data_IF_159292881798
#
_entry.id   IF_159292881798
#
_cell.length_a   1.000
_cell.length_b   1.000
_cell.length_c   1.000
_cell.angle_alpha   90.00
_cell.angle_beta   90.00
_cell.angle_gamma   90.00
#
_symmetry.space_group_name_H-M   'P 1'
#
loop_
_entity.id
_entity.type
_entity.pdbx_description
1 polymer ?
#
# COMPACT_ATOMS: atom_id res chain seq x y z
N UNK A 1 -6.91 -10.90 19.16
CA UNK A 1 -5.68 -9.80 18.69
C UNK A 1 -6.33 -9.03 17.98
N UNK A 2 -6.97 -7.57 17.81
CA UNK A 2 -7.01 -7.04 17.44
C UNK A 2 -5.74 -6.51 17.09
N UNK A 3 -5.53 -6.31 15.17
CA UNK A 3 -4.60 -5.76 14.86
C UNK A 3 -4.85 -4.22 13.74
N UNK A 4 -4.78 -3.42 13.57
CA UNK A 4 -4.76 -2.14 12.99
C UNK A 4 -3.44 -2.27 11.88
N UNK A 5 -4.29 -2.65 10.43
CA UNK A 5 -3.49 -3.17 9.61
C UNK A 5 -3.79 -1.69 8.46
N UNK A 6 -4.51 -1.07 8.86
CA UNK A 6 -4.75 0.52 7.89
C UNK A 6 -4.87 2.02 8.52
N UNK A 7 -3.39 1.95 8.63
CA UNK A 7 -2.81 3.58 9.24
C UNK A 7 -1.75 3.88 8.75
N UNK A 8 -1.74 5.40 8.86
CA UNK A 8 -0.35 5.61 7.93
C UNK A 8 0.62 6.55 9.32
N UNK A 9 1.77 6.31 8.75
CA UNK A 9 2.61 7.42 10.08
C UNK A 9 3.82 7.89 8.90
N UNK A 10 3.90 8.90 9.30
CA UNK A 10 5.02 10.00 8.66
C UNK A 10 6.16 10.50 9.55
N UNK A 11 7.80 9.41 9.41
CA UNK A 11 8.45 9.76 10.71
C UNK A 11 8.87 11.24 10.72
N UNK A 12 9.06 11.47 11.20
CA UNK A 12 10.13 12.85 11.63
C UNK A 12 11.24 13.71 10.26
N UNK A 13 12.35 12.30 9.91
CA UNK A 13 13.17 12.23 9.53
C UNK A 13 12.64 12.39 7.86
N UNK A 14 11.67 12.12 7.59
CA UNK A 14 10.66 12.20 6.36
C UNK A 14 10.29 13.47 5.96
N UNK A 15 9.78 14.23 7.02
CA UNK A 15 9.32 15.53 7.16
C UNK A 15 10.70 16.85 6.88
N UNK A 16 11.75 16.18 7.68
CA UNK A 16 12.94 16.99 7.94
C UNK A 16 13.55 17.01 6.38
N UNK A 17 13.37 15.84 5.41
CA UNK A 17 14.05 15.86 4.13
C UNK A 17 13.34 16.51 3.34
N UNK A 18 12.10 16.94 3.73
CA UNK A 18 10.60 17.71 2.85
C UNK A 18 11.40 18.91 3.32
N UNK A 19 11.61 19.18 4.35
CA UNK A 19 11.93 21.00 4.53
C UNK A 19 12.84 21.29 4.67
N UNK A 20 13.93 20.47 4.42
CA UNK A 20 15.51 20.62 3.75
C UNK A 20 15.82 20.69 2.23
N UNK A 21 14.51 20.33 1.36
CA UNK A 21 14.46 20.02 -0.22
C UNK A 21 16.17 19.98 -0.49
N UNK A 22 16.16 19.96 -1.90
CA UNK A 22 15.21 19.95 -2.79
C UNK A 22 14.22 19.06 -2.85
N UNK A 23 12.84 18.91 -3.00
CA UNK A 23 11.92 17.76 -3.03
C UNK A 23 10.78 18.37 -4.27
N UNK A 24 9.68 17.12 -4.79
CA UNK A 24 8.66 17.49 -5.41
C UNK A 24 7.51 17.60 -4.46
N UNK A 25 7.50 17.37 -3.09
CA UNK A 25 6.85 17.29 -2.34
C UNK A 25 7.22 18.80 -1.02
N UNK A 26 6.04 19.50 -0.83
CA UNK A 26 5.81 20.72 -0.59
C UNK A 26 5.35 21.04 0.82
N UNK A 27 5.63 21.17 1.62
CA UNK A 27 5.46 21.73 2.90
C UNK A 27 4.63 23.05 3.00
N UNK A 28 3.46 23.14 3.88
CA UNK A 28 3.27 23.96 4.70
C UNK A 28 2.13 23.75 5.80
N UNK A 29 1.44 24.63 6.34
CA UNK A 29 0.73 24.34 7.70
C UNK A 29 -0.45 24.45 7.48
N UNK A 30 -1.76 23.94 8.08
CA UNK A 30 -3.18 24.17 8.28
C UNK A 30 -3.48 25.29 10.02
N UNK A 31 -4.64 25.71 9.89
CA UNK A 31 -4.89 26.72 11.01
C UNK A 31 -4.46 25.80 12.37
N UNK A 32 -4.43 24.96 12.52
CA UNK A 32 -4.20 24.11 13.42
C UNK A 32 -2.95 23.33 13.96
N UNK A 33 -2.26 24.36 12.89
CA UNK A 33 -0.29 24.04 12.48
C UNK A 33 0.10 22.66 12.61
N UNK A 34 -0.81 21.66 11.93
CA UNK A 34 -0.84 20.54 11.47
C UNK A 34 0.17 20.71 10.04
N UNK A 35 1.07 19.90 9.76
CA UNK A 35 1.63 19.71 8.74
C UNK A 35 1.07 19.32 7.40
N UNK A 36 0.93 19.98 6.38
CA UNK A 36 0.22 20.05 5.25
C UNK A 36 1.39 19.70 4.12
N UNK A 37 1.13 18.18 3.64
CA UNK A 37 2.18 17.42 2.17
C UNK A 37 1.46 18.03 1.01
N UNK A 38 2.24 19.07 -0.07
CA UNK A 38 1.47 18.83 -1.12
C UNK A 38 2.58 18.53 -2.09
N UNK A 39 1.40 17.43 -3.03
CA UNK A 39 1.79 17.06 -3.98
C UNK A 39 0.57 16.56 -5.40
N UNK A 40 1.64 16.73 -6.82
CA UNK A 40 0.72 16.83 -7.30
C UNK A 40 -0.80 16.07 -7.68
N UNK A 41 -1.64 17.00 -7.99
CA UNK A 41 -2.88 16.52 -7.57
C UNK A 41 -3.82 16.00 -6.27
N UNK A 42 -3.04 16.36 -5.25
CA UNK A 42 -3.53 16.70 -3.81
C UNK A 42 -2.62 16.90 -2.96
N UNK A 43 -3.07 16.51 -1.67
CA UNK A 43 -2.32 16.64 -0.33
C UNK A 43 -3.01 15.95 0.76
N UNK A 44 -2.02 15.96 1.78
CA UNK A 44 -2.23 15.39 3.17
C UNK A 44 -2.20 16.49 4.38
N UNK A 45 -3.24 16.39 5.19
CA UNK A 45 -2.85 16.64 6.62
C UNK A 45 -2.27 16.27 7.79
N UNK A 46 -1.66 15.98 7.84
CA UNK A 46 -0.59 15.26 8.85
C UNK A 46 -1.15 15.88 10.66
N UNK A 47 -2.65 15.16 11.00
CA UNK A 47 -2.73 14.85 12.09
C UNK A 47 -1.70 14.39 12.93
N UNK A 48 -2.16 14.72 14.77
CA UNK A 48 -0.48 14.00 16.02
C UNK A 48 -1.09 12.47 15.59
N UNK A 49 -2.28 12.06 15.00
CA UNK A 49 -1.90 10.15 14.35
C UNK A 49 -1.06 10.07 13.61
N UNK A 50 -0.99 10.97 12.65
CA UNK A 50 0.18 10.70 11.70
C UNK A 50 1.61 11.19 11.87
N UNK A 51 1.84 11.40 13.01
CA UNK A 51 3.57 11.88 13.24
C UNK A 51 3.40 11.85 14.91
N UNK A 52 3.01 11.11 15.63
CA UNK A 52 3.08 11.17 16.91
C UNK A 52 2.81 9.42 17.48
N UNK A 53 3.69 8.33 17.56
CA UNK A 53 3.55 7.23 17.94
C UNK A 53 2.84 6.92 19.72
N UNK A 54 3.61 8.24 20.98
CA UNK A 54 3.00 7.94 21.72
C UNK A 54 1.13 8.92 21.92
N UNK A 55 0.79 9.76 21.32
CA UNK A 55 -0.44 9.43 20.77
C UNK A 55 -1.21 8.93 20.50
N UNK A 56 -0.31 7.81 19.65
CA UNK A 56 -0.93 6.29 19.02
C UNK A 56 -1.54 5.34 19.93
N UNK A 57 -0.18 5.36 21.02
CA UNK A 57 0.04 4.16 22.20
C UNK A 57 -1.67 4.71 22.73
N UNK A 58 -1.65 5.95 23.25
CA UNK A 58 -2.96 6.27 23.93
C UNK A 58 -3.99 5.84 23.36
N UNK A 59 -4.43 5.99 22.20
CA UNK A 59 -5.48 5.85 21.31
C UNK A 59 -5.95 4.02 21.37
N UNK A 60 -4.61 3.70 20.78
CA UNK A 60 -4.89 2.07 20.87
C UNK A 60 -4.75 1.44 22.07
N UNK A 61 -4.73 1.92 22.92
CA UNK A 61 -4.93 1.59 24.69
C UNK A 61 -6.50 1.60 25.04
N UNK A 62 -7.00 2.84 24.20
CA UNK A 62 -8.59 3.20 24.65
C UNK A 62 -9.42 2.50 23.79
N UNK A 63 -8.96 1.70 22.67
CA UNK A 63 -9.79 1.15 21.91
C UNK A 63 -9.19 -0.57 21.66
N UNK A 64 -8.90 -1.03 22.49
CA UNK A 64 -8.44 -1.99 22.91
C UNK A 64 -7.78 -3.11 21.60
N UNK A 65 -6.65 -2.15 20.90
CA UNK A 65 -6.03 -2.34 19.72
C UNK A 65 -4.62 -2.97 20.37
N UNK A 66 -4.98 -4.18 19.51
CA UNK A 66 -3.21 -4.68 20.63
C UNK A 66 -1.68 -4.33 19.83
N UNK A 67 -2.20 -4.50 18.37
CA UNK A 67 -0.51 -4.57 17.38
C UNK A 67 -1.53 -3.24 16.58
N UNK A 68 -0.83 -2.44 16.03
CA UNK A 68 -0.44 -1.37 14.47
C UNK A 68 0.71 -2.01 13.56
N UNK A 69 0.21 -1.96 12.37
CA UNK A 69 1.55 -2.05 11.13
C UNK A 69 1.71 -0.73 10.71
N UNK A 70 2.57 0.05 10.96
CA UNK A 70 2.76 1.44 10.40
C UNK A 70 2.94 1.09 9.13
N UNK A 71 2.67 2.26 8.35
CA UNK A 71 2.83 1.59 6.80
C UNK A 71 2.92 3.87 6.38
N UNK A 72 3.46 4.20 4.95
CA UNK A 72 4.03 5.07 4.87
C UNK A 72 3.39 5.04 3.29
N UNK A 73 2.32 5.76 3.57
CA UNK A 73 1.51 6.27 2.20
C UNK A 73 1.64 7.23 1.40
N UNK A 74 1.01 7.85 0.63
CA UNK A 74 0.74 8.89 -0.60
C UNK A 74 1.94 9.91 0.67
N UNK A 75 2.56 11.12 -0.44
CA UNK A 75 2.50 11.19 -1.58
C UNK A 75 3.84 9.61 -1.71
N UNK A 76 4.46 9.01 -0.94
CA UNK A 76 5.31 8.09 -1.36
C UNK A 76 6.51 8.65 -1.42
N UNK A 77 7.62 7.86 -1.88
CA UNK A 77 9.11 8.30 -2.42
C UNK A 77 8.91 8.42 -3.48
N UNK A 78 8.41 7.63 -4.59
CA UNK A 78 8.28 7.34 -5.87
C UNK A 78 7.73 8.53 -6.95
N UNK A 79 7.39 9.87 -6.11
CA UNK A 79 7.21 10.57 -6.98
C UNK A 79 8.63 12.04 -7.05
N UNK A 80 9.43 11.05 -6.46
CA UNK A 80 11.09 11.73 -6.53
C UNK A 80 11.99 11.39 -7.63
N UNK A 81 13.05 12.18 -7.78
CA UNK A 81 13.76 11.02 -8.94
C UNK A 81 14.22 10.19 -7.96
N UNK A 82 14.91 9.44 -8.62
CA UNK A 82 15.67 7.63 -8.20
C UNK A 82 16.34 8.16 -7.16
N UNK A 83 17.53 8.89 -7.16
CA UNK A 83 18.46 8.91 -6.26
C UNK A 83 17.85 9.65 -5.09
N UNK A 84 17.17 10.44 -5.02
CA UNK A 84 16.09 10.92 -3.75
C UNK A 84 15.64 9.85 -2.66
N UNK A 85 14.62 9.18 -4.37
CA UNK A 85 13.46 8.38 -3.41
C UNK A 85 14.33 7.44 -3.02
N UNK A 86 14.89 6.76 -3.40
CA UNK A 86 16.17 5.43 -2.72
C UNK A 86 16.64 6.20 -0.91
N UNK A 87 17.30 7.61 -0.86
CA UNK A 87 17.29 7.91 -0.23
C UNK A 87 16.72 7.95 1.04
N UNK A 88 15.06 8.67 0.32
CA UNK A 88 14.11 9.08 1.44
C UNK A 88 13.35 7.33 2.03
N UNK A 89 13.44 6.68 0.93
CA UNK A 89 12.63 5.10 1.69
C UNK A 89 14.00 4.77 2.43
N UNK A 90 15.47 4.55 2.81
CA UNK A 90 15.86 4.47 3.46
C UNK A 90 16.05 5.17 4.78
N UNK A 91 15.86 6.46 4.87
CA UNK A 91 15.60 7.21 5.86
C UNK A 91 14.25 7.11 6.42
N UNK A 92 13.02 6.29 5.91
CA UNK A 92 12.03 6.14 6.28
C UNK A 92 11.99 4.76 6.96
N UNK A 93 12.48 3.92 6.34
CA UNK A 93 12.40 2.55 7.15
C UNK A 93 13.62 2.46 7.83
N UNK A 94 14.38 3.18 8.07
CA UNK A 94 15.51 3.28 9.00
C UNK A 94 14.53 3.68 10.77
N UNK A 95 13.96 4.71 10.46
CA UNK A 95 13.10 5.29 11.45
C UNK A 95 12.06 4.07 11.90
N UNK A 96 11.32 3.67 10.86
CA UNK A 96 10.52 2.85 11.36
C UNK A 96 11.14 1.61 12.16
N UNK A 97 12.09 1.01 11.56
CA UNK A 97 13.02 -0.34 11.94
C UNK A 97 13.55 0.45 13.66
N UNK A 98 13.63 1.65 13.76
CA UNK A 98 14.10 2.59 15.06
C UNK A 98 12.72 2.50 15.92
N UNK A 99 11.81 2.68 15.78
CA UNK A 99 10.29 2.68 16.31
C UNK A 99 9.98 1.60 16.80
N UNK A 100 9.74 0.63 15.95
CA UNK A 100 9.41 -0.98 16.42
C UNK A 100 10.27 -1.80 17.22
N UNK A 101 11.62 -1.38 17.25
CA UNK A 101 12.41 -1.83 18.60
C UNK A 101 11.98 -1.60 19.87
N UNK A 102 11.84 -0.36 20.09
CA UNK A 102 11.33 0.42 21.39
C UNK A 102 9.85 0.32 21.61
N UNK A 103 8.96 -0.25 20.65
CA UNK A 103 7.28 -0.14 21.12
C UNK A 103 6.80 -1.37 20.52
N UNK A 104 6.52 -2.24 21.65
CA UNK A 104 6.23 -3.72 21.07
C UNK A 104 4.29 -3.67 20.69
N UNK A 105 4.06 -2.89 20.64
CA UNK A 105 2.47 -2.89 20.07
C UNK A 105 2.62 -2.10 18.51
N UNK A 106 4.00 -2.31 17.69
CA UNK A 106 4.03 -1.62 16.30
C UNK A 106 4.73 -2.41 15.58
N UNK A 107 4.75 -3.33 14.61
CA UNK A 107 5.32 -3.72 13.51
C UNK A 107 5.16 -2.45 12.20
N UNK A 108 5.98 -2.58 10.59
CA UNK A 108 6.30 -1.71 10.36
C UNK A 108 6.08 -2.73 8.61
N UNK A 109 5.92 -1.97 7.59
CA UNK A 109 5.59 -2.95 6.20
C UNK A 109 6.83 -1.35 5.66
N UNK A 110 7.92 -1.86 4.83
CA UNK A 110 8.53 -0.75 4.57
C UNK A 110 7.90 0.23 3.00
N UNK A 111 8.69 0.92 3.11
CA UNK A 111 8.61 1.73 1.60
C UNK A 111 9.62 1.84 0.91
N UNK A 112 9.23 1.56 -0.61
CA UNK A 112 10.17 0.76 -1.54
C UNK A 112 10.18 1.85 -2.86
N UNK A 113 11.87 2.36 -3.51
CA UNK A 113 11.70 3.31 -4.24
C UNK A 113 10.76 2.83 -5.61
N UNK A 114 9.76 2.95 -5.49
CA UNK A 114 9.37 1.91 -6.87
C UNK A 114 9.67 2.72 -8.42
N UNK A 115 9.31 3.58 -8.22
CA UNK A 115 10.28 4.22 -9.42
C UNK A 115 11.98 3.57 -9.86
N UNK A 116 12.62 3.11 -9.50
CA UNK A 116 13.78 1.95 -9.35
C UNK A 116 13.73 0.77 -8.94
N UNK A 117 13.07 -0.19 -9.90
CA UNK A 117 13.01 -1.59 -9.76
C UNK A 117 13.86 -1.74 -8.79
N UNK A 118 15.06 -1.65 -9.56
CA UNK A 118 16.38 -2.48 -8.82
C UNK A 118 16.79 -1.73 -7.47
N UNK A 119 16.29 -0.53 -7.54
CA UNK A 119 16.83 -0.12 -5.75
C UNK A 119 15.87 -1.05 -4.89
N UNK A 120 14.25 -1.39 -5.87
CA UNK A 120 13.13 -1.58 -4.75
C UNK A 120 13.64 -3.05 -4.17
N UNK A 121 14.33 -3.38 -5.00
CA UNK A 121 14.50 -5.13 -4.57
C UNK A 121 15.51 -5.03 -3.88
N UNK A 122 16.66 -4.46 -3.60
CA UNK A 122 17.62 -3.79 -2.53
C UNK A 122 17.20 -3.64 -1.58
N UNK A 123 16.41 -2.70 -1.17
CA UNK A 123 15.59 -2.14 -0.06
C UNK A 123 14.64 -3.10 0.48
N UNK A 124 13.93 -3.40 -0.26
CA UNK A 124 13.13 -4.96 -0.20
C UNK A 124 13.95 -5.73 0.85
N UNK A 125 14.82 -6.55 0.51
CA UNK A 125 16.34 -7.47 1.15
C UNK A 125 16.44 -6.77 2.29
N UNK A 126 16.89 -5.54 2.35
CA UNK A 126 17.67 -4.74 3.54
C UNK A 126 16.69 -4.52 4.58
N UNK A 127 15.39 -4.38 4.04
CA UNK A 127 14.18 -4.09 4.87
C UNK A 127 13.86 -5.34 5.92
N UNK A 128 13.85 -6.72 5.14
CA UNK A 128 13.34 -7.66 5.51
C UNK A 128 14.60 -8.67 6.57
N UNK A 129 15.38 -8.15 5.97
CA UNK A 129 17.12 -8.83 6.60
C UNK A 129 17.52 -8.30 7.63
N UNK A 130 18.03 -7.44 7.56
CA UNK A 130 18.55 -6.25 8.46
C UNK A 130 17.85 -5.48 8.99
N UNK A 131 16.56 -4.90 8.97
CA UNK A 131 15.64 -3.87 9.59
C UNK A 131 14.64 -4.92 10.29
N UNK A 132 14.19 -6.11 9.98
CA UNK A 132 13.53 -6.95 10.55
C UNK A 132 11.96 -6.39 10.00
N UNK A 133 11.55 -5.89 9.04
CA UNK A 133 10.31 -5.60 8.55
C UNK A 133 9.76 -6.95 7.39
N UNK A 134 8.28 -7.56 7.87
CA UNK A 134 8.17 -8.29 7.16
C UNK A 134 7.63 -8.36 6.10
N UNK A 135 7.79 -7.26 5.14
CA UNK A 135 7.78 -6.76 3.69
C UNK A 135 7.39 -5.52 3.39
N UNK A 136 6.53 -5.15 2.39
CA UNK A 136 6.52 -3.74 2.03
C UNK A 136 5.02 -3.42 1.94
N UNK A 137 4.98 -1.75 1.57
CA UNK A 137 3.34 -1.72 1.45
C UNK A 137 4.32 -1.07 -0.34
N UNK A 138 3.08 -0.99 -1.08
CA UNK A 138 3.34 -0.70 -2.36
C UNK A 138 2.01 0.02 -2.83
N UNK A 139 2.24 1.16 -3.93
CA UNK A 139 1.23 1.42 -4.24
C UNK A 139 0.30 0.77 -5.51
N UNK A 140 -1.19 1.19 -5.61
CA UNK A 140 -1.70 0.21 -7.24
C UNK A 140 -0.94 0.68 -8.04
N UNK A 141 -0.70 1.71 -8.46
CA UNK A 141 -0.14 2.13 -9.29
C UNK A 141 1.49 3.00 -9.20
N UNK A 142 2.40 2.67 -9.93
CA UNK A 142 3.59 3.67 -10.08
C UNK A 142 3.77 4.94 -11.05
N UNK A 143 3.72 6.01 -10.92
CA UNK A 143 3.83 7.30 -11.89
C UNK A 143 2.38 6.71 -13.30
N UNK A 144 1.78 5.89 -13.13
CA UNK A 144 0.52 5.26 -14.06
C UNK A 144 1.30 3.99 -14.05
N UNK A 145 2.29 3.38 -14.27
CA UNK A 145 3.02 2.18 -14.61
C UNK A 145 2.58 1.10 -13.85
N UNK A 146 1.19 0.08 -14.12
CA UNK A 146 1.07 -0.84 -13.27
C UNK A 146 1.86 -2.05 -12.72
N UNK A 147 1.12 -2.38 -11.45
CA UNK A 147 2.58 -3.47 -10.40
C UNK A 147 2.78 -4.65 -11.33
N UNK A 148 2.05 -5.22 -12.30
CA UNK A 148 2.34 -6.11 -13.51
C UNK A 148 3.40 -6.09 -14.42
N UNK A 149 3.77 -4.85 -14.43
CA UNK A 149 4.75 -4.75 -15.64
C UNK A 149 5.96 -5.29 -15.59
N UNK A 150 6.42 -5.83 -16.33
CA UNK A 150 7.47 -6.58 -16.64
C UNK A 150 8.82 -6.31 -15.82
N UNK A 151 8.63 -4.69 -15.33
CA UNK A 151 10.00 -4.45 -14.68
C UNK A 151 10.07 -4.55 -13.24
N UNK A 152 9.13 -4.81 -12.89
CA UNK A 152 8.85 -5.36 -11.00
C UNK A 152 8.71 -6.75 -11.14
N UNK A 153 8.89 -7.49 -12.34
CA UNK A 153 9.42 -9.12 -12.07
C UNK A 153 9.92 -9.58 -11.32
N UNK A 154 11.71 -8.75 -11.12
CA UNK A 154 12.45 -9.31 -10.11
C UNK A 154 12.46 -8.98 -8.54
N UNK A 155 11.33 -7.92 -8.69
CA UNK A 155 10.47 -7.37 -7.36
C UNK A 155 9.91 -8.61 -6.14
N UNK A 156 9.03 -9.15 -7.63
CA UNK A 156 8.11 -10.22 -7.12
C UNK A 156 8.83 -11.86 -6.73
N UNK A 157 9.82 -11.54 -7.53
CA UNK A 157 10.49 -12.66 -7.19
C UNK A 157 11.60 -12.75 -6.12
N UNK A 158 12.25 -11.39 -5.60
CA UNK A 158 12.74 -11.77 -4.31
C UNK A 158 11.64 -11.52 -3.24
N UNK A 159 10.45 -10.78 -3.34
CA UNK A 159 9.59 -11.11 -2.20
C UNK A 159 8.97 -12.54 -2.08
N UNK A 160 8.85 -13.16 -3.08
CA UNK A 160 8.50 -14.23 -2.85
C UNK A 160 10.10 -15.26 -2.40
N UNK A 161 10.97 -14.95 -2.42
CA UNK A 161 12.05 -15.89 -2.24
C UNK A 161 11.79 -15.71 -0.69
N UNK A 162 11.75 -14.47 -0.07
CA UNK A 162 11.69 -13.64 1.34
C UNK A 162 10.27 -14.29 2.45
N UNK A 163 9.09 -15.08 1.45
CA UNK A 163 8.44 -14.90 1.62
C UNK A 163 7.45 -13.63 2.43
N UNK A 164 7.22 -12.30 1.69
CA UNK A 164 7.39 -10.99 1.86
C UNK A 164 5.79 -11.04 2.35
N UNK A 165 5.37 -10.27 2.88
CA UNK A 165 3.90 -9.44 2.97
C UNK A 165 3.95 -7.89 2.40
N UNK A 166 2.93 -8.12 1.22
CA UNK A 166 2.97 -7.10 0.46
C UNK A 166 1.61 -6.43 0.97
N UNK A 167 1.50 -5.30 1.00
CA UNK A 167 0.43 -4.86 1.28
C UNK A 167 -0.19 -3.23 0.16
N UNK A 168 -0.78 -3.58 -0.99
CA UNK A 168 -1.37 -2.85 -1.67
C UNK A 168 -2.14 -1.48 -1.38
N UNK A 169 -2.00 -0.60 -1.66
CA UNK A 169 -2.61 0.69 -1.12
C UNK A 169 -2.29 1.98 -2.13
N UNK A 170 -3.90 2.07 -2.33
CA UNK A 170 -4.36 3.23 -4.05
C UNK A 170 -2.67 3.91 -3.72
N UNK A 171 -2.79 4.51 -5.07
CA UNK A 171 -2.31 5.83 -5.11
C UNK A 171 -2.67 6.90 -6.45
N UNK A 172 -2.52 7.76 -6.68
CA UNK A 172 -3.33 8.40 -7.31
C UNK A 172 -3.31 7.76 -8.67
N UNK A 173 -4.95 7.76 -8.89
CA UNK A 173 -4.92 6.89 -10.39
C UNK A 173 -4.36 7.15 -11.82
N UNK A 174 -3.95 6.75 -12.39
CA UNK A 174 -3.16 6.87 -13.58
C UNK A 174 -3.89 8.06 -14.29
N UNK A 175 -5.40 7.66 -14.54
CA UNK A 175 -6.16 8.59 -14.93
C UNK A 175 -7.21 9.33 -13.94
N UNK A 176 -7.50 10.07 -13.61
CA UNK A 176 -8.28 11.13 -13.11
C UNK A 176 -9.47 11.56 -13.39
N UNK A 177 -9.51 11.91 -14.89
CA UNK A 177 -10.05 12.62 -15.66
C UNK A 177 -11.91 12.23 -15.08
N UNK A 178 -13.12 13.33 -14.65
CA UNK A 178 -14.45 13.31 -14.40
C UNK A 178 -14.05 12.94 -12.87
N UNK A 179 -13.17 12.86 -12.11
CA UNK A 179 -13.11 13.14 -10.56
C UNK A 179 -12.37 14.28 -9.51
N UNK A 180 -12.03 15.44 -10.81
CA UNK A 180 -11.81 16.09 -10.47
C UNK A 180 -12.33 17.34 -9.45
N UNK A 181 -13.41 17.19 -9.47
CA UNK A 181 -14.48 17.69 -8.00
C UNK A 181 -14.61 16.77 -7.10
N UNK A 182 -15.71 17.13 -6.10
CA UNK A 182 -16.18 16.41 -4.68
C UNK A 182 -15.25 15.24 -4.45
N UNK A 183 -13.89 15.53 -3.99
CA UNK A 183 -13.46 14.89 -3.40
C UNK A 183 -13.62 13.01 -4.58
N UNK A 184 -13.77 12.96 -5.47
CA UNK A 184 -14.17 11.50 -5.86
C UNK A 184 -12.74 11.13 -6.32
N UNK A 185 -11.62 11.37 -6.04
CA UNK A 185 -10.25 10.86 -6.56
C UNK A 185 -10.19 9.90 -5.21
N UNK A 186 -10.40 10.28 -3.71
CA UNK A 186 -9.97 9.83 -2.83
C UNK A 186 -11.06 8.86 -2.49
N UNK A 187 -12.52 9.33 -3.07
CA UNK A 187 -14.03 8.98 -2.65
C UNK A 187 -14.38 7.47 -3.36
N UNK A 188 -13.52 7.20 -4.85
CA UNK A 188 -14.15 6.63 -5.07
C UNK A 188 -12.92 5.88 -6.09
N UNK A 189 -11.79 6.81 -6.77
CA UNK A 189 -10.77 6.99 -7.55
C UNK A 189 -9.63 5.81 -6.75
N UNK A 190 -9.41 5.78 -5.44
CA UNK A 190 -8.68 5.04 -5.13
C UNK A 190 -8.93 3.49 -4.78
N UNK A 191 -10.60 3.33 -4.73
CA UNK A 191 -10.98 1.51 -4.70
C UNK A 191 -10.77 1.20 -5.93
N UNK A 192 -11.17 2.20 -7.27
CA UNK A 192 -11.12 1.74 -8.53
C UNK A 192 -9.36 1.16 -9.09
N UNK A 193 -9.15 2.42 -8.32
CA UNK A 193 -7.35 2.06 -8.77
C UNK A 193 -6.65 0.87 -8.29
N UNK A 194 -7.20 0.17 -6.98
CA UNK A 194 -6.35 -0.76 -6.04
C UNK A 194 -7.79 -2.34 -6.96
N UNK A 195 -8.62 -1.61 -7.25
CA UNK A 195 -9.33 -3.36 -7.61
C UNK A 195 -8.67 -3.91 -9.15
N UNK A 196 -8.15 -2.58 -9.53
CA UNK A 196 -7.70 -2.28 -11.62
C UNK A 196 -5.97 -3.10 -11.26
N UNK A 197 -5.30 -2.57 -10.17
CA UNK A 197 -4.14 -3.25 -9.83
C UNK A 197 -4.30 -4.75 -9.13
N UNK A 198 -4.96 -5.14 -8.56
CA UNK A 198 -5.69 -6.15 -8.46
C UNK A 198 -5.92 -7.56 -9.21
N UNK A 199 -6.59 -6.48 -9.90
CA UNK A 199 -7.05 -7.45 -11.60
C UNK A 199 -5.75 -8.19 -12.74
N UNK A 200 -5.07 -6.69 -12.78
CA UNK A 200 -3.57 -7.09 -13.28
C UNK A 200 -2.48 -7.85 -12.66
N UNK A 201 -2.95 -7.72 -11.25
CA UNK A 201 -1.31 -8.89 -10.68
C UNK A 201 -1.96 -10.32 -10.77
N UNK A 202 -3.32 -10.31 -10.88
CA UNK A 202 -4.04 -11.85 -10.81
C UNK A 202 -4.16 -12.06 -12.32
N UNK A 203 -4.67 -11.52 -13.46
CA UNK A 203 -4.70 -12.01 -14.89
C UNK A 203 -3.41 -12.17 -15.42
N UNK A 204 -2.00 -11.18 -15.06
CA UNK A 204 -1.02 -11.08 -15.22
C UNK A 204 0.43 -13.03 -14.61
N UNK A 205 -0.85 -13.06 -13.72
CA UNK A 205 -0.32 -14.31 -13.65
C UNK A 205 0.93 -13.83 -11.96
N UNK A 206 0.86 -13.03 -11.45
CA UNK A 206 2.19 -12.46 -10.42
C UNK A 206 1.80 -13.53 -9.16
N UNK A 207 0.52 -13.68 -8.65
CA UNK A 207 0.29 -14.97 -7.84
C UNK A 207 0.25 -16.32 -7.92
N UNK A 208 0.39 -16.20 -9.51
CA UNK A 208 0.44 -18.15 -9.34
C UNK A 208 1.62 -18.04 -9.29
N UNK A 209 3.03 -17.40 -10.17
CA UNK A 209 4.43 -17.82 -10.23
C UNK A 209 4.86 -17.29 -9.13
N UNK A 210 4.53 -16.42 -8.47
CA UNK A 210 5.05 -16.27 -6.85
C UNK A 210 3.89 -16.59 -5.49
N UNK A 211 3.92 -17.76 -5.64
CA UNK A 211 2.61 -17.95 -4.08
C UNK A 211 3.04 -18.19 -2.89
N UNK A 212 4.19 -17.94 -2.52
CA UNK A 212 4.89 -17.28 -1.37
C UNK A 212 4.76 -15.85 -0.82
N UNK A 213 4.10 -14.88 -1.35
CA UNK A 213 3.78 -13.68 -1.25
C UNK A 213 2.79 -13.71 -0.14
N UNK A 214 2.46 -13.34 0.73
CA UNK A 214 1.70 -12.99 1.49
C UNK A 214 1.11 -11.68 0.78
N UNK A 215 -0.10 -11.80 -0.05
CA UNK A 215 -0.82 -10.02 -0.40
C UNK A 215 -1.90 -9.79 0.31
N UNK A 216 -1.73 -8.22 0.74
CA UNK A 216 -2.92 -7.90 1.53
C UNK A 216 -3.55 -6.79 0.59
N UNK A 217 -4.80 -6.06 0.63
CA UNK A 217 -5.05 -5.20 -0.21
C UNK A 217 -5.81 -4.62 0.87
N UNK A 218 -5.58 -3.24 0.87
CA UNK A 218 -6.29 -1.86 1.25
C UNK A 218 -8.32 -1.56 0.57
N UNK A 219 -8.79 -0.90 1.82
CA UNK A 219 -9.98 -0.37 1.40
C UNK A 219 -11.35 -1.89 0.90
N UNK A 220 -10.88 -2.95 2.14
CA UNK A 220 -11.40 -4.43 1.77
C UNK A 220 -11.38 -4.61 0.17
N UNK A 221 -10.58 -4.42 -0.57
CA UNK A 221 -9.68 -4.89 -2.16
C UNK A 221 -10.74 -3.90 -3.02
N UNK A 222 -11.12 -2.56 -2.78
CA UNK A 222 -12.01 -1.72 -3.50
C UNK A 222 -13.42 -2.71 -3.89
N UNK A 223 -13.19 -3.05 -5.47
CA UNK A 223 -14.53 -3.52 -5.92
C UNK A 223 -14.26 -5.16 -6.06
N UNK A 224 -13.23 -5.55 -5.71
CA UNK A 224 -12.86 -7.21 -5.86
C UNK A 224 -13.76 -7.70 -6.05
N UNK A 225 -14.11 -8.03 -4.33
CA UNK A 225 -15.16 -8.61 -3.83
C UNK A 225 -16.52 -8.75 -4.97
N UNK A 226 -16.93 -7.65 -5.08
CA UNK A 226 -18.45 -7.77 -6.13
C UNK A 226 -18.47 -8.11 -7.10
N UNK A 227 -16.80 -7.91 -7.88
CA UNK A 227 -16.37 -7.91 -9.49
C UNK A 227 -15.87 -9.44 -9.83
N UNK A 228 -15.56 -10.30 -9.02
CA UNK A 228 -14.52 -11.53 -8.86
C UNK A 228 -15.66 -12.33 -9.83
N UNK A 229 -17.08 -12.65 -9.63
CA UNK A 229 -18.09 -13.15 -10.77
C UNK A 229 -17.59 -12.85 -11.87
N UNK A 230 -17.32 -11.76 -12.01
CA UNK A 230 -17.71 -11.20 -13.04
C UNK A 230 -16.21 -11.63 -14.03
N UNK A 231 -14.72 -11.51 -12.98
CA UNK A 231 -14.05 -11.53 -13.39
C UNK A 231 -13.70 -13.39 -14.14
N UNK A 232 -14.34 -14.27 -13.60
CA UNK A 232 -14.20 -15.52 -13.61
C UNK A 232 -14.98 -15.40 -15.01
N UNK A 233 -16.02 -14.54 -14.93
CA UNK A 233 -17.11 -14.94 -16.58
C UNK A 233 -15.78 -14.68 -17.58
N UNK A 234 -15.26 -13.81 -17.29
CA UNK A 234 -13.79 -12.76 -18.40
C UNK A 234 -12.76 -14.16 -18.98
N UNK A 235 -12.51 -15.00 -17.32
CA UNK A 235 -11.84 -16.05 -17.41
C UNK A 235 -12.44 -17.15 -18.56
N UNK A 236 -14.07 -17.41 -18.48
CA UNK A 236 -14.21 -18.45 -19.41
C UNK A 236 -14.08 -18.19 -20.79
N UNK A 237 -15.02 -16.86 -20.93
CA UNK A 237 -15.28 -16.50 -22.21
C UNK A 237 -13.84 -15.93 -22.74
N UNK A 238 -12.94 -15.31 -22.75
CA UNK A 238 -11.70 -14.55 -23.18
C UNK A 238 -10.27 -15.59 -23.15
N UNK A 239 -9.69 -15.78 -24.27
CA UNK A 239 -8.12 -16.32 -24.46
C UNK A 239 -7.21 -15.91 -23.65
N UNK A 240 -7.54 -14.22 -23.72
CA UNK A 240 -6.27 -13.46 -23.24
C UNK A 240 -6.19 -13.67 -21.83
N UNK A 241 -7.83 -13.87 -21.08
CA UNK A 241 -7.79 -13.82 -19.42
C UNK A 241 -7.54 -15.33 -18.83
N UNK A 242 -7.07 -15.96 -19.74
CA UNK A 242 -6.16 -17.53 -19.39
C UNK A 242 -5.05 -17.75 -19.84
N UNK A 243 -4.07 -16.16 -20.30
CA UNK A 243 -2.70 -16.76 -20.51
C UNK A 243 -2.14 -16.76 -19.86
N UNK A 244 -2.46 -16.55 -18.57
CA UNK A 244 -1.15 -16.40 -17.80
C UNK A 244 -1.50 -17.07 -15.86
N UNK A 245 -2.72 -17.57 -16.13
CA UNK A 245 -3.19 -18.20 -15.05
C UNK A 245 -3.96 -19.54 -15.28
N UNK A 246 -3.68 -20.39 -14.84
CA UNK A 246 -4.32 -21.93 -14.63
C UNK A 246 -5.69 -22.17 -13.85
N UNK A 247 -6.43 -20.80 -13.01
CA UNK A 247 -7.31 -21.10 -12.54
C UNK A 247 -8.27 -20.45 -12.29
N UNK A 248 -9.52 -19.74 -12.29
CA UNK A 248 -10.46 -18.67 -12.39
C UNK A 248 -9.63 -17.84 -11.25
N UNK A 249 -10.11 -16.12 -11.42
CA UNK A 249 -9.62 -15.01 -10.98
C UNK A 249 -9.94 -15.31 -9.75
N UNK A 250 -11.36 -15.65 -9.08
CA UNK A 250 -11.62 -15.86 -7.87
C UNK A 250 -11.00 -16.63 -7.16
N UNK A 251 -10.18 -17.96 -7.58
CA UNK A 251 -9.12 -18.59 -6.19
C UNK A 251 -8.03 -17.67 -6.15
N UNK A 252 -7.61 -17.02 -6.80
CA UNK A 252 -6.53 -15.84 -6.30
C UNK A 252 -6.92 -15.03 -5.56
N UNK A 253 -8.01 -14.27 -5.93
CA UNK A 253 -8.44 -13.25 -5.05
C UNK A 253 -8.51 -13.43 -3.16
N UNK A 254 -9.73 -15.01 -3.47
CA UNK A 254 -9.48 -15.41 -2.07
C UNK A 254 -8.47 -16.04 -1.18
N UNK A 255 -7.52 -15.89 -1.83
CA UNK A 255 -5.87 -15.90 -1.29
C UNK A 255 -5.64 -14.68 -0.47
N UNK A 256 -6.12 -13.56 -1.20
CA UNK A 256 -5.30 -11.65 -0.41
C UNK A 256 -6.05 -11.67 0.83
N UNK A 257 -5.37 -11.46 1.91
CA UNK A 257 -6.18 -10.20 3.03
C UNK A 257 -6.35 -8.94 2.92
N UNK A 258 -7.41 -9.04 3.41
CA UNK A 258 -8.23 -7.85 3.00
C UNK A 258 -8.34 -6.82 4.71
N UNK A 259 -7.91 -5.41 4.69
CA UNK A 259 -8.76 -5.04 5.64
C UNK A 259 -10.12 -4.72 5.93
N UNK A 260 -10.14 -4.42 6.90
CA UNK A 260 -11.92 -3.43 7.10
C UNK A 260 -12.02 -2.16 6.72
N UNK A 261 -11.70 -1.09 5.96
CA UNK A 261 -11.95 0.41 6.11
C UNK A 261 -12.95 0.12 5.09
N UNK A 262 -13.81 -0.22 5.94
CA UNK A 262 -15.39 0.93 5.16
C UNK A 262 -16.25 1.06 6.62
N UNK A 263 -17.74 1.69 6.28
CA UNK A 263 -18.51 2.78 7.36
C UNK A 263 -19.20 2.18 7.31
N UNK A 264 -19.98 1.07 6.22
CA UNK A 264 -20.89 0.15 6.11
C UNK A 264 -20.50 -1.14 6.56
N UNK A 265 -21.73 -2.26 7.24
CA UNK A 265 -21.62 -3.27 8.00
C UNK A 265 -21.92 -4.16 7.01
N UNK A 266 -22.78 -4.08 6.16
CA UNK A 266 -23.38 -4.90 4.95
C UNK A 266 -22.36 -5.14 3.93
N UNK A 267 -21.29 -4.13 3.39
CA UNK A 267 -19.95 -4.35 2.96
C UNK A 267 -18.92 -5.06 3.47
N UNK A 268 -18.78 -4.97 4.60
CA UNK A 268 -18.06 -5.33 5.81
C UNK A 268 -18.57 -7.14 5.86
N UNK A 269 -19.52 -7.52 5.61
CA UNK A 269 -20.15 -8.75 5.91
C UNK A 269 -20.03 -9.35 5.23
N UNK A 270 -20.27 -8.70 3.40
CA UNK A 270 -20.09 -9.11 2.01
C UNK A 270 -18.60 -9.84 2.11
N UNK A 271 -17.19 -8.55 2.21
CA UNK A 271 -16.47 -8.91 1.81
C UNK A 271 -15.81 -10.01 3.21
N UNK A 272 -16.24 -10.48 4.16
CA UNK A 272 -16.14 -11.70 5.41
C UNK A 272 -16.47 -12.63 4.50
N UNK A 273 -17.90 -12.45 3.83
CA UNK A 273 -18.01 -13.83 3.40
C UNK A 273 -17.41 -13.77 1.93
N UNK A 274 -17.10 -13.30 1.49
CA UNK A 274 -15.97 -13.15 0.01
C UNK A 274 -14.61 -13.95 0.71
N UNK A 275 -14.50 -13.51 1.42
CA UNK A 275 -12.88 -13.60 1.64
C UNK A 275 -12.77 -15.15 2.71
N UNK A 276 -13.93 -15.56 3.16
CA UNK A 276 -13.70 -17.16 3.94
C UNK A 276 -13.44 -16.58 5.08
N UNK A 277 -13.52 -15.81 5.86
CA UNK A 277 -13.25 -15.17 7.38
C UNK A 277 -14.35 -15.53 8.30
#
# INVERSE_FOLDING_TARGET
>A
MTIDFHNHYYPPEYLSAVKKGPTRVRIDYDQDQNPRLHYPGDYNILVPGHRDLDYREGILEQHGVDMQVLTFTTPGVHFEDAPAAVKMAREVNDAFAHEIRRRKRFTALATLPLNDPAASVRELERAMSDLGLPGAMVFSNVNGTPLAAAGYEPLWQKANALNAVIYVHPAHPASVQGMEEYWLMPLVGFLFDTTLATAHLVFAGVPERYPNITWALTHMGGAVPYLAERCDRGYEAFADCRRHISKPPTEYFKRFYYDTVNFNPDAIAFAIRFAGA
#
